data_IF_304233609167
#
_entry.id   IF_304233609167
#
_cell.length_a   1.000
_cell.length_b   1.000
_cell.length_c   1.000
_cell.angle_alpha   90.00
_cell.angle_beta   90.00
_cell.angle_gamma   90.00
#
_symmetry.space_group_name_H-M   'P 1'
#
loop_
_entity.id
_entity.type
_entity.pdbx_description
1 polymer ?
#
# COMPACT_ATOMS: atom_id res chain seq x y z
N UNK A 1 5.44 49.49 -5.29
CA UNK A 1 4.69 48.68 -6.57
C UNK A 1 5.88 47.23 -6.79
N UNK A 2 6.85 46.93 -5.79
CA UNK A 2 7.76 45.74 -6.39
C UNK A 2 7.90 44.64 -5.30
N UNK A 3 7.01 44.78 -4.22
CA UNK A 3 7.28 43.35 -3.82
C UNK A 3 5.16 42.59 -3.68
N UNK A 4 4.04 43.20 -4.12
CA UNK A 4 3.01 42.91 -4.18
C UNK A 4 3.47 41.59 -5.30
N UNK A 5 4.13 41.72 -6.73
CA UNK A 5 4.54 41.10 -7.90
C UNK A 5 5.20 40.29 -7.32
N UNK A 6 6.50 40.49 -6.96
CA UNK A 6 7.19 39.37 -6.25
C UNK A 6 6.46 38.61 -5.12
N UNK A 7 5.90 38.89 -4.70
CA UNK A 7 5.08 37.23 -3.75
C UNK A 7 3.63 36.90 -4.66
N UNK A 8 3.32 37.68 -5.48
CA UNK A 8 2.12 36.57 -6.54
C UNK A 8 3.05 35.58 -7.49
N UNK A 9 3.84 36.30 -8.02
CA UNK A 9 4.86 34.88 -8.77
C UNK A 9 5.90 33.70 -7.81
N UNK A 10 6.15 33.91 -6.99
CA UNK A 10 6.19 32.95 -6.17
C UNK A 10 5.24 32.37 -5.56
N UNK A 11 4.12 32.66 -5.62
CA UNK A 11 2.94 31.97 -5.21
C UNK A 11 2.48 31.36 -6.37
N UNK A 12 2.40 31.38 -7.38
CA UNK A 12 2.08 31.23 -8.47
C UNK A 12 3.23 29.54 -9.01
N UNK A 13 4.40 30.09 -8.76
CA UNK A 13 5.32 29.11 -8.56
C UNK A 13 5.46 27.81 -7.77
N UNK A 14 5.48 28.24 -6.20
CA UNK A 14 4.80 27.04 -5.24
C UNK A 14 3.75 26.17 -5.82
N UNK A 15 2.83 26.80 -6.20
CA UNK A 15 1.60 25.99 -6.88
C UNK A 15 1.79 25.02 -7.88
N UNK A 16 2.62 26.15 -8.94
CA UNK A 16 2.74 25.14 -9.83
C UNK A 16 3.65 23.77 -10.18
N UNK A 17 4.48 23.91 -9.13
CA UNK A 17 5.26 23.14 -8.47
C UNK A 17 4.62 22.03 -7.40
N UNK A 18 3.66 22.04 -6.93
CA UNK A 18 2.55 21.42 -6.09
C UNK A 18 1.72 20.40 -7.24
N UNK A 19 1.29 21.02 -7.97
CA UNK A 19 0.02 20.52 -8.69
C UNK A 19 0.86 19.70 -9.95
N UNK A 20 2.28 20.16 -10.72
CA UNK A 20 3.22 18.96 -11.09
C UNK A 20 3.82 17.91 -10.34
N UNK A 21 3.76 17.85 -8.93
CA UNK A 21 4.18 16.58 -8.38
C UNK A 21 2.89 16.04 -7.99
N UNK A 22 2.14 16.36 -7.99
CA UNK A 22 0.29 15.44 -7.48
C UNK A 22 0.76 14.89 -8.77
N UNK A 23 0.81 15.24 -9.97
CA UNK A 23 0.05 14.97 -11.11
C UNK A 23 1.45 13.54 -11.17
N UNK A 24 2.79 13.71 -11.15
CA UNK A 24 3.51 12.94 -11.10
C UNK A 24 3.48 11.70 -10.23
N UNK A 25 3.04 12.54 -8.99
CA UNK A 25 2.58 11.10 -8.14
C UNK A 25 1.87 10.08 -8.63
N UNK A 26 0.44 11.12 -9.02
CA UNK A 26 -0.59 10.14 -9.32
C UNK A 26 -0.36 9.35 -10.36
N UNK A 27 0.26 9.92 -11.47
CA UNK A 27 0.79 8.78 -12.77
C UNK A 27 1.77 7.79 -12.13
N UNK A 28 2.67 8.26 -11.39
CA UNK A 28 3.56 6.80 -10.46
C UNK A 28 2.78 5.79 -10.22
N UNK A 29 2.14 6.10 -8.91
CA UNK A 29 1.51 5.20 -8.08
C UNK A 29 0.53 4.61 -8.80
N UNK A 30 -0.56 5.96 -9.54
CA UNK A 30 -1.77 4.81 -9.91
C UNK A 30 -1.52 3.79 -11.59
N UNK A 31 -0.46 4.27 -12.49
CA UNK A 31 0.12 3.74 -13.38
C UNK A 31 0.98 2.50 -12.93
N UNK A 32 1.37 1.91 -14.12
CA UNK A 32 2.31 0.86 -14.20
C UNK A 32 3.63 0.99 -13.63
N UNK A 33 3.86 2.00 -13.39
CA UNK A 33 5.25 2.33 -13.15
C UNK A 33 6.01 1.62 -11.56
N UNK A 34 4.49 1.73 -10.74
CA UNK A 34 4.80 1.22 -8.69
C UNK A 34 4.57 0.15 -9.23
N UNK A 35 3.85 -1.24 -9.87
CA UNK A 35 4.15 -2.11 -9.33
C UNK A 35 5.40 -3.16 -10.61
N UNK A 36 5.64 -2.15 -11.56
CA UNK A 36 6.87 -2.68 -12.10
C UNK A 36 7.98 -2.43 -11.26
N UNK A 37 8.10 -1.69 -10.21
CA UNK A 37 9.12 -0.47 -9.57
C UNK A 37 9.52 -1.74 -7.88
N UNK A 38 7.68 -1.78 -7.73
CA UNK A 38 7.77 -2.81 -6.21
C UNK A 38 8.19 -3.99 -7.09
N UNK A 39 7.72 -4.47 -8.02
CA UNK A 39 8.17 -6.13 -8.23
C UNK A 39 9.81 -6.27 -8.33
N UNK A 40 10.31 -5.31 -9.02
CA UNK A 40 12.65 -5.17 -9.29
C UNK A 40 12.69 -4.75 -7.49
N UNK A 41 12.00 -4.18 -6.82
CA UNK A 41 12.31 -4.10 -5.39
C UNK A 41 12.06 -5.30 -4.44
N UNK A 42 11.22 -5.79 -4.19
CA UNK A 42 10.91 -7.06 -3.64
C UNK A 42 11.38 -8.55 -4.02
N UNK A 43 11.78 -8.70 -5.39
CA UNK A 43 12.33 -9.64 -6.22
C UNK A 43 13.88 -9.64 -6.34
N UNK A 44 14.11 -8.22 -6.95
CA UNK A 44 15.50 -8.15 -7.04
C UNK A 44 16.56 -7.80 -5.96
N UNK A 45 15.78 -6.92 -5.20
CA UNK A 45 16.75 -5.90 -4.28
C UNK A 45 16.49 -6.62 -3.06
N UNK A 46 15.20 -7.62 -2.66
CA UNK A 46 15.35 -7.70 -0.81
C UNK A 46 15.98 -9.40 -1.17
N UNK A 47 16.14 -9.89 -1.93
CA UNK A 47 16.83 -11.26 -2.34
C UNK A 47 18.64 -11.08 -1.70
N UNK A 48 19.00 -10.04 -2.42
CA UNK A 48 20.40 -10.01 -2.81
C UNK A 48 21.29 -9.16 -1.96
N UNK A 49 20.40 -7.86 -1.20
CA UNK A 49 20.74 -6.55 -0.68
C UNK A 49 20.13 -6.81 0.48
N UNK A 50 18.97 -6.39 0.58
CA UNK A 50 18.51 -6.02 1.90
C UNK A 50 19.16 -6.82 3.41
N UNK A 51 19.22 -8.32 3.13
CA UNK A 51 19.82 -9.06 4.31
C UNK A 51 21.39 -8.43 4.83
N UNK A 52 22.11 -7.73 3.88
CA UNK A 52 23.44 -6.76 4.35
C UNK A 52 22.86 -5.65 4.86
N UNK A 53 22.17 -5.07 5.28
CA UNK A 53 21.54 -4.29 5.40
C UNK A 53 21.27 -3.84 6.84
N UNK A 54 21.87 -3.28 8.18
CA UNK A 54 20.93 -2.98 9.57
C UNK A 54 19.73 -2.40 9.35
N UNK A 55 18.41 -2.67 10.30
CA UNK A 55 17.36 -2.79 9.98
C UNK A 55 16.76 -1.01 9.74
N UNK A 56 17.62 -0.26 10.57
CA UNK A 56 17.39 1.04 10.30
C UNK A 56 18.14 1.36 8.90
N UNK A 57 18.73 1.37 8.38
CA UNK A 57 18.70 1.99 7.01
C UNK A 57 17.89 1.07 5.65
N UNK A 58 17.54 0.10 6.60
CA UNK A 58 16.50 -0.48 5.28
C UNK A 58 15.22 0.53 5.48
N UNK A 59 14.81 0.50 6.90
CA UNK A 59 13.46 1.66 7.06
C UNK A 59 13.84 2.97 6.59
N UNK A 60 14.67 3.88 6.29
CA UNK A 60 14.69 4.91 5.59
C UNK A 60 14.78 5.15 4.02
N UNK A 61 15.38 3.59 3.50
CA UNK A 61 16.17 3.71 1.91
C UNK A 61 14.95 2.94 1.27
N UNK A 62 14.16 1.88 1.85
CA UNK A 62 13.95 0.61 1.22
C UNK A 62 11.97 1.01 1.52
N UNK A 63 11.57 0.79 3.15
CA UNK A 63 10.44 1.03 3.62
C UNK A 63 9.79 2.10 3.16
N UNK A 64 9.94 3.47 3.25
CA UNK A 64 9.80 4.78 2.58
C UNK A 64 9.17 4.75 1.55
N UNK A 65 9.95 3.73 0.63
CA UNK A 65 8.90 3.57 -0.95
C UNK A 65 7.19 3.24 -0.76
N UNK A 66 6.98 2.26 0.03
CA UNK A 66 6.00 1.19 0.35
C UNK A 66 4.80 2.23 1.53
N UNK A 67 5.59 2.87 2.46
CA UNK A 67 4.67 3.71 3.64
C UNK A 67 4.13 5.20 2.82
N UNK A 68 5.11 5.52 1.82
CA UNK A 68 4.52 6.77 1.08
C UNK A 68 3.58 6.59 0.01
N UNK A 69 3.61 5.22 -0.86
CA UNK A 69 2.50 4.65 -1.60
C UNK A 69 1.10 4.38 -1.32
N UNK A 70 0.37 4.38 -2.51
CA UNK A 70 -1.67 4.14 -2.11
C UNK A 70 -1.20 2.99 -1.68
N UNK A 71 -2.26 2.94 -0.54
CA UNK A 71 -1.95 0.91 -0.25
C UNK A 71 -2.18 -0.10 -0.80
N UNK A 72 -3.48 0.39 -1.65
CA UNK A 72 -3.98 -0.51 -2.58
C UNK A 72 -3.47 -1.31 -3.43
N UNK A 73 -1.64 0.02 -3.89
CA UNK A 73 -0.90 -0.53 -4.54
C UNK A 73 -0.17 -1.53 -4.06
N UNK A 74 0.75 -1.49 -2.84
CA UNK A 74 1.70 -1.59 -2.17
C UNK A 74 1.38 -2.81 -1.62
N UNK A 75 -0.69 -3.09 -1.38
CA UNK A 75 -0.98 -4.34 -1.01
C UNK A 75 -1.00 -5.48 -2.44
N UNK A 76 -1.34 -4.96 -3.47
CA UNK A 76 -1.27 -5.28 -4.63
C UNK A 76 -0.08 -6.25 -5.12
N UNK A 77 1.01 -5.30 -4.32
CA UNK A 77 2.62 -5.90 -5.08
C UNK A 77 3.03 -6.87 -4.11
N UNK A 78 2.59 -6.43 -2.84
CA UNK A 78 3.21 -7.35 -1.76
C UNK A 78 2.59 -8.99 -1.59
N UNK A 79 1.39 -9.29 -1.97
CA UNK A 79 0.35 -10.07 -1.55
C UNK A 79 0.70 -11.54 -2.74
N UNK A 80 0.77 -10.97 -3.62
CA UNK A 80 2.15 -11.97 -4.89
C UNK A 80 3.01 -12.47 -3.76
N UNK A 81 3.79 -11.89 -3.63
CA UNK A 81 5.09 -12.21 -3.29
C UNK A 81 5.18 -13.31 -1.99
N UNK A 82 3.76 -13.32 -0.86
CA UNK A 82 3.80 -13.90 -0.26
C UNK A 82 3.46 -15.50 -0.14
N UNK A 83 3.00 -15.86 -1.32
CA UNK A 83 3.58 -16.99 -2.09
C UNK A 83 4.37 -17.59 -2.22
N UNK A 84 5.65 -17.28 -2.32
CA UNK A 84 6.99 -17.22 -3.17
C UNK A 84 8.08 -18.12 -1.77
N UNK A 85 8.36 -19.37 -2.33
CA UNK A 85 9.49 -20.25 -1.27
C UNK A 85 10.45 -19.54 -1.15
N UNK A 86 11.08 -18.49 -1.83
CA UNK A 86 12.26 -17.96 -1.57
C UNK A 86 11.90 -17.02 0.21
N UNK A 87 12.71 -17.78 1.31
CA UNK A 87 12.79 -16.91 2.36
C UNK A 87 12.77 -15.92 2.77
N UNK A 88 13.65 -15.04 1.83
CA UNK A 88 14.29 -13.59 2.28
C UNK A 88 12.71 -12.85 1.83
N UNK A 89 12.72 -13.39 0.32
CA UNK A 89 11.39 -12.13 0.25
C UNK A 89 9.95 -12.57 0.71
N UNK A 90 9.94 -13.43 0.84
CA UNK A 90 8.98 -14.08 1.81
C UNK A 90 8.94 -12.95 3.46
N UNK A 91 9.58 -13.21 3.84
CA UNK A 91 9.85 -12.31 4.92
C UNK A 91 10.44 -10.95 5.22
N UNK A 92 10.81 -10.45 4.07
CA UNK A 92 10.20 -8.82 3.59
C UNK A 92 9.14 -8.93 3.53
N UNK A 93 8.59 -9.24 2.63
CA UNK A 93 7.25 -8.84 1.86
C UNK A 93 6.33 -8.75 3.81
N UNK A 94 6.10 -9.93 4.28
CA UNK A 94 5.54 -10.36 5.57
C UNK A 94 5.93 -8.67 6.35
N UNK A 95 7.15 -8.60 6.64
CA UNK A 95 7.40 -7.16 7.46
C UNK A 95 6.91 -6.05 6.75
N UNK A 96 6.46 -5.97 5.68
CA UNK A 96 5.98 -4.85 4.88
C UNK A 96 4.64 -4.76 4.94
N UNK A 97 4.41 -5.84 4.90
CA UNK A 97 2.58 -5.54 4.77
C UNK A 97 2.58 -5.16 6.77
N UNK A 98 2.81 -5.56 7.60
CA UNK A 98 2.75 -5.51 9.27
C UNK A 98 2.87 -3.88 8.97
N UNK A 99 4.01 -3.12 8.68
CA UNK A 99 4.35 -1.42 8.80
C UNK A 99 3.45 -0.99 7.61
N UNK A 100 3.11 -1.75 6.49
CA UNK A 100 1.81 -0.53 5.85
C UNK A 100 0.24 -1.07 6.24
N UNK A 101 0.02 -2.15 6.22
CA UNK A 101 -1.04 -1.99 7.23
C UNK A 101 -1.95 -2.25 8.47
N UNK A 102 -0.78 -2.64 9.36
CA UNK A 102 -0.99 -2.89 10.88
C UNK A 102 -0.51 -1.61 11.65
N UNK A 103 0.23 -0.91 10.97
CA UNK A 103 1.49 0.01 12.00
C UNK A 103 0.97 1.42 11.48
N UNK A 104 0.55 2.00 10.16
CA UNK A 104 0.56 3.04 9.64
C UNK A 104 -0.74 3.20 9.20
N UNK A 105 -1.91 3.21 10.04
CA UNK A 105 -3.33 3.40 9.42
C UNK A 105 -3.85 2.57 8.25
N UNK A 106 -2.86 1.57 7.93
CA UNK A 106 -3.37 1.16 6.41
C UNK A 106 -4.33 0.40 5.67
N UNK A 107 -5.08 0.40 7.25
CA UNK A 107 -6.35 -0.63 6.37
C UNK A 107 -7.18 0.48 6.33
N UNK A 108 -7.33 1.75 7.33
CA UNK A 108 -8.19 2.66 6.94
C UNK A 108 -7.76 3.88 6.07
N UNK A 109 -6.84 3.70 5.51
CA UNK A 109 -5.98 4.27 4.07
C UNK A 109 -6.84 3.53 3.20
N UNK A 110 -6.41 2.31 2.99
CA UNK A 110 -7.10 1.46 1.77
C UNK A 110 -8.48 1.69 2.21
N UNK A 111 -9.28 1.96 2.96
CA UNK A 111 -10.59 2.03 2.90
C UNK A 111 -11.14 3.15 2.59
N UNK A 112 -10.51 4.34 2.44
CA UNK A 112 -10.57 5.52 1.87
C UNK A 112 -10.33 5.79 0.39
N UNK A 113 -9.04 4.93 -0.03
CA UNK A 113 -8.78 4.94 -1.19
C UNK A 113 -9.76 4.01 -1.90
N UNK A 114 -10.16 2.97 -1.18
CA UNK A 114 -11.41 2.11 -2.13
C UNK A 114 -12.64 3.12 -2.02
N UNK A 115 -13.04 3.57 -1.26
CA UNK A 115 -14.12 4.13 -1.63
C UNK A 115 -14.48 5.69 -1.95
N UNK A 116 -13.37 6.25 -2.32
CA UNK A 116 -13.03 7.11 -3.13
C UNK A 116 -12.96 6.96 -4.92
N UNK A 117 -12.92 5.69 -5.32
CA UNK A 117 -12.63 5.20 -6.49
C UNK A 117 -14.38 4.97 -6.63
N UNK A 118 -15.29 4.39 -5.58
CA UNK A 118 -16.56 4.07 -6.46
C UNK A 118 -17.41 5.52 -5.68
N UNK A 119 -17.01 6.85 -5.80
CA UNK A 119 -18.23 7.89 -5.28
C UNK A 119 -18.73 8.65 -6.47
N UNK A 120 -18.75 7.72 -7.88
CA UNK A 120 -19.66 8.12 -9.09
C UNK A 120 -20.66 7.99 -9.32
N UNK A 121 -21.60 7.12 -8.02
CA UNK A 121 -23.21 6.75 -7.82
C UNK A 121 -23.77 5.98 -6.97
N UNK A 122 -25.01 7.10 -6.62
CA UNK A 122 -26.05 6.63 -4.96
C UNK A 122 -26.05 5.63 -4.10
N UNK A 123 -26.42 5.43 -3.38
CA UNK A 123 -26.75 4.64 -2.05
C UNK A 123 -25.30 4.30 -1.44
N UNK A 124 -24.92 5.15 -0.49
CA UNK A 124 -24.05 5.32 0.53
C UNK A 124 -23.80 3.87 1.54
N UNK A 125 -24.72 3.07 2.06
CA UNK A 125 -24.88 1.99 2.54
C UNK A 125 -24.61 0.54 1.56
N UNK A 126 -24.69 0.36 0.87
CA UNK A 126 -24.33 -0.19 -0.21
C UNK A 126 -22.68 0.21 -0.78
N UNK A 127 -22.45 1.31 -0.91
CA UNK A 127 -21.02 1.51 -0.94
C UNK A 127 -20.00 0.92 -0.02
N UNK A 128 -20.27 1.52 0.99
CA UNK A 128 -19.69 1.29 2.96
C UNK A 128 -19.49 -0.05 2.58
N UNK A 129 -21.04 -0.74 2.50
CA UNK A 129 -20.66 -2.93 2.90
C UNK A 129 -19.45 -3.19 1.72
N UNK A 130 -19.63 -2.63 0.60
CA UNK A 130 -18.63 -3.08 -0.69
C UNK A 130 -17.27 -2.78 -0.61
N UNK A 131 -17.21 -1.55 0.41
CA UNK A 131 -15.31 -1.28 0.44
C UNK A 131 -15.31 -2.28 1.67
N UNK A 132 -15.93 -2.19 2.65
CA UNK A 132 -15.62 -3.02 3.54
C UNK A 132 -14.82 -4.58 3.46
N UNK A 133 -15.95 -5.08 2.28
CA UNK A 133 -15.77 -6.44 2.17
C UNK A 133 -14.84 -6.46 1.57
N UNK A 134 -14.33 -5.45 0.26
CA UNK A 134 -13.19 -5.66 -0.13
C UNK A 134 -11.46 -5.64 0.41
N UNK A 135 -11.46 -4.25 1.33
CA UNK A 135 -11.05 -4.42 2.33
C UNK A 135 -10.70 -5.69 3.07
N UNK A 136 -11.61 -6.52 3.72
CA UNK A 136 -11.47 -7.45 4.54
C UNK A 136 -11.23 -8.60 3.61
N UNK A 137 -11.12 -8.64 1.91
CA UNK A 137 -11.16 -9.72 1.46
C UNK A 137 -9.63 -9.67 1.28
N UNK A 138 -9.28 -8.37 0.74
CA UNK A 138 -7.30 -8.19 0.23
C UNK A 138 -6.28 -8.51 1.77
N UNK A 139 -7.38 -7.71 2.98
CA UNK A 139 -6.64 -8.05 3.89
C UNK A 139 -6.75 -9.71 4.68
N UNK A 140 -7.14 -10.43 4.68
CA UNK A 140 -7.75 -12.04 4.62
C UNK A 140 -6.07 -12.84 3.74
N UNK A 141 -6.61 -11.96 2.53
CA UNK A 141 -5.53 -12.67 1.38
C UNK A 141 -4.14 -12.88 1.95
N UNK A 142 -3.90 -12.15 3.20
CA UNK A 142 -2.20 -11.98 3.16
C UNK A 142 -2.42 -13.64 4.38
N UNK A 143 -1.12 -13.90 4.03
CA UNK A 143 -1.13 -15.43 4.75
C UNK A 143 -1.01 -15.88 5.85
N UNK A 144 -1.88 -15.73 6.74
CA UNK A 144 -2.00 -15.22 8.16
C UNK A 144 -1.56 -16.82 9.19
N UNK A 145 -1.89 -18.36 8.28
CA UNK A 145 -2.20 -19.14 9.12
C UNK A 145 -1.20 -20.34 8.32
N UNK A 146 -0.81 -20.15 7.21
CA UNK A 146 0.10 -21.27 6.44
C UNK A 146 1.60 -21.78 7.20
N UNK A 147 2.34 -20.37 8.38
CA UNK A 147 3.08 -21.26 8.45
C UNK A 147 3.56 -20.98 10.14
N UNK A 148 4.58 -22.11 10.13
CA UNK A 148 5.21 -21.89 11.97
C UNK A 148 6.21 -20.83 12.06
N UNK A 149 5.41 -19.90 12.80
CA UNK A 149 6.56 -18.18 13.03
C UNK A 149 6.33 -17.81 12.34
N UNK A 150 5.13 -17.29 11.51
CA UNK A 150 4.85 -16.07 10.84
C UNK A 150 4.63 -15.35 12.31
N UNK A 151 4.76 -13.56 11.61
CA UNK A 151 4.59 -12.88 12.73
C UNK A 151 3.71 -12.63 13.60
N UNK A 152 3.38 -12.34 15.18
CA UNK A 152 1.97 -12.65 15.51
C UNK A 152 0.84 -11.73 14.91
N UNK A 153 1.54 -10.53 14.60
CA UNK A 153 0.30 -9.44 13.80
C UNK A 153 0.13 -9.73 12.61
N UNK A 154 0.72 -10.25 11.78
CA UNK A 154 -0.26 -11.53 10.83
C UNK A 154 -0.59 -12.92 11.53
N UNK A 155 -1.06 -12.40 12.57
CA UNK A 155 -1.91 -14.22 12.76
C UNK A 155 -3.40 -13.33 13.32
N UNK A 156 -4.61 -13.63 12.40
CA UNK A 156 -5.52 -13.13 12.47
C UNK A 156 -6.09 -13.81 13.62
N UNK A 157 -6.25 -13.58 14.49
CA UNK A 157 -7.34 -14.14 15.98
C UNK A 157 -8.34 -14.85 16.00
N UNK A 158 -9.27 -14.60 14.62
CA UNK A 158 -10.06 -15.09 14.56
C UNK A 158 -10.47 -15.67 13.33
N UNK A 159 -10.79 -16.76 12.76
CA UNK A 159 -11.00 -17.18 11.22
C UNK A 159 -12.20 -16.41 10.71
N UNK A 160 -11.76 -15.59 10.08
CA UNK A 160 -12.86 -15.25 8.77
C UNK A 160 -13.85 -16.06 8.28
N UNK A 161 -15.07 -16.29 8.15
CA UNK A 161 -15.56 -17.30 7.68
C UNK A 161 -16.06 -16.25 6.68
N UNK A 162 -15.93 -16.10 5.11
CA UNK A 162 -16.53 -15.08 4.36
C UNK A 162 -17.53 -16.26 4.08
N UNK A 163 -18.78 -16.26 4.36
CA UNK A 163 -20.16 -16.63 3.92
C UNK A 163 -20.21 -16.18 3.13
N UNK A 164 -19.74 -16.61 1.43
CA UNK A 164 -20.36 -16.54 0.31
C UNK A 164 -21.79 -16.43 0.27
N UNK A 165 -22.67 -15.36 0.36
CA UNK A 165 -24.11 -15.44 -0.18
C UNK A 165 -24.19 -15.68 -1.64
N UNK A 166 -24.04 -17.20 -1.88
CA UNK A 166 -24.41 -17.28 -3.34
C UNK A 166 -25.90 -17.45 -3.55
N UNK A 167 -26.86 -16.24 -3.52
CA UNK A 167 -27.74 -17.23 -4.22
C UNK A 167 -28.10 -16.79 -5.90
N UNK A 168 -27.95 -17.97 -6.24
CA UNK A 168 -28.72 -17.70 -7.28
C UNK A 168 -29.73 -18.25 -7.79
#
# INVERSE_FOLDING_TARGET
>A
MSLELTFQLNQAEATYTSERRNQVWEVFYKGVSFPTLSRFLIYDVASNWLPCFPLTARKLVYDVFFIEGLVLEVVQALIPSLGHNVSVVRSNAERLVELCLLENEGVLQLARELGAYHESKDSSNSLVKLTVSRVAQLVASVPDKARLGAPKSLSSQYPFHIQLNVHA
#
